data_IF_830087857904
#
_entry.id   IF_830087857904
#
_cell.length_a   1.000
_cell.length_b   1.000
_cell.length_c   1.000
_cell.angle_alpha   90.00
_cell.angle_beta   90.00
_cell.angle_gamma   90.00
#
_symmetry.space_group_name_H-M   'P 1'
#
loop_
_entity.id
_entity.type
_entity.pdbx_description
1 polymer ?
#
# COMPACT_ATOMS: atom_id res chain seq x y z
N UNK A 1 39.55 5.86 -36.05
CA UNK A 1 38.89 4.97 -35.19
C UNK A 1 37.52 6.01 -34.45
N UNK A 2 36.80 5.50 -34.38
CA UNK A 2 35.48 6.00 -34.49
C UNK A 2 34.90 6.15 -32.89
N UNK A 3 35.02 7.05 -32.19
CA UNK A 3 34.42 6.97 -30.87
C UNK A 3 32.88 6.24 -30.75
N UNK A 4 33.09 5.18 -30.10
CA UNK A 4 31.76 4.57 -29.47
C UNK A 4 31.18 5.38 -28.67
N UNK A 5 30.26 5.39 -28.70
CA UNK A 5 29.17 6.52 -28.18
C UNK A 5 29.02 5.71 -26.46
N UNK A 6 28.95 6.73 -26.05
CA UNK A 6 28.68 6.64 -24.50
C UNK A 6 26.82 6.26 -24.02
N UNK A 7 26.28 5.01 -24.31
CA UNK A 7 25.26 4.82 -23.96
C UNK A 7 24.60 5.30 -22.83
N UNK A 8 23.35 5.43 -22.61
CA UNK A 8 22.84 6.90 -21.39
C UNK A 8 22.92 5.53 -20.26
N UNK A 9 23.39 4.80 -20.28
CA UNK A 9 23.41 3.70 -19.11
C UNK A 9 24.86 4.31 -18.33
N UNK A 10 25.68 4.59 -19.11
CA UNK A 10 26.98 5.29 -18.65
C UNK A 10 26.99 6.82 -18.04
N UNK A 11 25.48 7.11 -18.29
CA UNK A 11 25.88 8.43 -17.67
C UNK A 11 25.27 8.63 -16.12
N UNK A 12 25.04 7.36 -15.75
CA UNK A 12 24.53 7.09 -14.38
C UNK A 12 25.25 6.23 -13.94
N UNK A 13 25.98 6.14 -12.14
CA UNK A 13 26.95 5.48 -11.52
C UNK A 13 25.95 3.86 -11.38
N UNK A 14 24.98 3.75 -11.85
CA UNK A 14 24.39 2.37 -11.48
C UNK A 14 25.60 1.18 -11.56
N UNK A 15 27.12 1.00 -11.99
CA UNK A 15 28.17 0.80 -11.69
C UNK A 15 29.14 1.34 -10.59
N UNK A 16 28.74 1.97 -10.29
CA UNK A 16 29.72 2.34 -8.47
C UNK A 16 29.15 1.29 -7.37
N UNK A 17 30.52 0.72 -7.12
CA UNK A 17 30.13 -0.20 -6.08
C UNK A 17 29.65 -0.01 -4.66
N UNK A 18 29.70 1.86 -4.31
CA UNK A 18 29.19 2.06 -2.96
C UNK A 18 28.15 2.59 -3.39
N UNK A 19 27.11 2.31 -2.50
CA UNK A 19 25.49 2.29 -2.42
C UNK A 19 25.53 3.70 -2.11
N UNK A 20 25.90 4.51 -1.37
CA UNK A 20 25.66 5.76 -0.79
C UNK A 20 25.97 6.95 -2.21
N UNK A 21 27.26 6.43 -3.45
CA UNK A 21 27.14 7.51 -3.96
C UNK A 21 26.29 7.10 -5.35
N UNK A 22 25.34 5.39 -5.34
CA UNK A 22 24.81 5.24 -6.27
C UNK A 22 23.38 6.79 -6.13
N UNK A 23 22.88 5.62 -4.59
CA UNK A 23 21.85 6.47 -3.63
C UNK A 23 21.67 8.02 -3.81
N UNK A 24 23.16 8.72 -3.73
CA UNK A 24 22.91 10.39 -3.91
C UNK A 24 22.83 10.85 -5.05
N UNK A 25 23.41 10.27 -6.18
CA UNK A 25 23.23 10.28 -7.84
C UNK A 25 21.80 10.37 -8.03
N UNK A 26 20.99 9.54 -7.77
CA UNK A 26 19.59 9.27 -7.59
C UNK A 26 18.63 10.29 -7.15
N UNK A 27 19.51 10.92 -6.15
CA UNK A 27 19.02 11.63 -5.20
C UNK A 27 18.99 13.19 -6.46
N UNK A 28 20.04 13.43 -6.37
CA UNK A 28 20.77 14.66 -7.28
C UNK A 28 19.83 14.68 -8.67
N UNK A 29 19.59 13.81 -9.57
CA UNK A 29 19.18 13.30 -10.57
C UNK A 29 17.15 14.06 -10.25
N UNK A 30 16.66 13.63 -9.22
CA UNK A 30 15.42 13.23 -8.17
C UNK A 30 14.97 15.12 -7.56
N UNK A 31 16.21 15.20 -7.87
CA UNK A 31 16.38 17.34 -7.59
C UNK A 31 15.63 18.10 -8.46
N UNK A 32 16.11 17.62 -9.78
CA UNK A 32 15.82 18.79 -10.67
C UNK A 32 14.94 18.79 -11.24
N UNK A 33 14.25 19.88 -11.48
CA UNK A 33 12.69 20.33 -11.76
C UNK A 33 12.40 20.69 -13.44
N UNK A 34 12.91 19.96 -14.17
CA UNK A 34 12.88 20.32 -15.69
C UNK A 34 12.56 19.13 -16.19
N UNK A 35 11.34 19.34 -16.81
CA UNK A 35 10.11 18.15 -17.22
C UNK A 35 11.23 17.42 -18.60
N UNK A 36 11.79 17.83 -19.08
CA UNK A 36 13.18 17.71 -20.12
C UNK A 36 13.81 15.91 -19.43
N UNK A 37 14.07 16.21 -18.18
CA UNK A 37 14.62 15.24 -17.52
C UNK A 37 13.78 13.92 -17.43
N UNK A 38 12.44 14.14 -17.60
CA UNK A 38 11.38 12.78 -16.55
C UNK A 38 11.61 11.27 -17.24
N UNK A 39 12.01 11.27 -19.29
CA UNK A 39 12.19 10.06 -19.68
C UNK A 39 13.68 9.32 -19.01
N UNK A 40 14.60 10.40 -18.38
CA UNK A 40 16.14 9.87 -18.14
C UNK A 40 15.86 9.50 -16.51
N UNK A 41 15.33 9.79 -15.65
CA UNK A 41 14.63 9.74 -14.50
C UNK A 41 13.79 8.43 -14.46
N UNK A 42 13.41 8.30 -14.96
CA UNK A 42 12.69 6.94 -15.34
C UNK A 42 13.36 5.48 -15.49
N UNK A 43 14.06 5.73 -16.74
CA UNK A 43 14.85 4.65 -16.64
C UNK A 43 15.61 4.28 -15.33
N UNK A 44 16.49 5.47 -14.94
CA UNK A 44 17.38 5.34 -13.17
C UNK A 44 16.53 4.96 -12.19
N UNK A 45 15.28 5.52 -12.34
CA UNK A 45 14.51 4.46 -11.45
C UNK A 45 14.06 3.33 -11.60
N UNK A 46 13.62 3.01 -12.93
CA UNK A 46 13.77 1.42 -13.18
C UNK A 46 14.61 0.14 -13.09
N UNK A 47 16.05 0.68 -13.34
CA UNK A 47 17.59 0.21 -12.80
C UNK A 47 17.24 -0.07 -11.14
N UNK A 48 17.23 1.43 -10.30
CA UNK A 48 17.36 1.12 -9.24
C UNK A 48 16.35 0.76 -7.69
N UNK A 49 14.99 0.39 -8.66
CA UNK A 49 14.55 -0.77 -8.06
C UNK A 49 14.89 -2.17 -7.99
N UNK A 50 15.91 -2.37 -8.98
CA UNK A 50 16.65 -3.49 -8.65
C UNK A 50 17.64 -3.51 -8.20
N UNK A 51 18.49 -2.79 -7.58
CA UNK A 51 19.34 -2.04 -6.62
C UNK A 51 19.93 -3.81 -5.85
N UNK A 52 21.51 -3.71 -5.31
CA UNK A 52 21.54 -5.08 -4.43
C UNK A 52 21.00 -4.58 -3.16
N UNK A 53 21.52 -3.15 -3.10
CA UNK A 53 21.03 -2.40 -1.76
C UNK A 53 19.60 -1.70 -1.08
N UNK A 54 18.91 -2.12 0.24
CA UNK A 54 17.36 -1.85 0.09
C UNK A 54 17.78 -0.79 0.52
N UNK A 55 18.91 0.15 0.35
CA UNK A 55 18.94 2.02 0.43
C UNK A 55 18.53 2.66 -1.02
N UNK A 56 19.47 1.79 -1.53
CA UNK A 56 18.92 2.72 -3.17
C UNK A 56 17.62 2.34 -3.82
N UNK A 57 17.14 1.30 -3.52
CA UNK A 57 15.73 0.89 -3.55
C UNK A 57 14.94 1.74 -3.41
N UNK A 58 15.15 2.13 -1.87
CA UNK A 58 14.07 3.30 -0.98
C UNK A 58 14.53 4.79 -1.51
N UNK A 59 15.78 4.87 -1.31
CA UNK A 59 15.62 5.96 -2.96
C UNK A 59 15.01 6.21 -3.82
N UNK A 60 14.98 5.04 -4.55
CA UNK A 60 14.25 4.76 -6.01
C UNK A 60 12.46 5.05 -5.65
N UNK A 61 12.13 4.19 -4.88
CA UNK A 61 10.88 4.52 -4.07
C UNK A 61 10.46 5.85 -4.02
N UNK A 62 11.29 6.75 -3.28
CA UNK A 62 11.08 8.15 -3.35
C UNK A 62 10.94 9.28 -3.95
N UNK A 63 12.05 8.70 -4.91
CA UNK A 63 11.87 9.39 -6.35
C UNK A 63 10.76 9.09 -7.13
N UNK A 64 10.27 8.28 -7.16
CA UNK A 64 8.78 8.51 -8.11
C UNK A 64 7.95 9.00 -7.61
N UNK A 65 7.62 9.85 -6.48
CA UNK A 65 6.16 10.53 -6.63
C UNK A 65 7.20 12.27 -6.87
N UNK A 66 8.32 12.41 -7.13
CA UNK A 66 9.03 13.58 -7.81
C UNK A 66 8.54 13.66 -9.36
N UNK A 67 8.73 12.10 -9.82
CA UNK A 67 8.53 11.87 -11.26
C UNK A 67 7.47 12.16 -11.34
N UNK A 68 6.21 11.24 -10.76
CA UNK A 68 5.01 11.80 -10.78
C UNK A 68 4.51 12.77 -11.04
N UNK A 69 4.75 14.01 -10.00
CA UNK A 69 5.07 15.31 -9.79
C UNK A 69 5.40 16.50 -11.18
N UNK A 70 6.81 15.57 -11.64
CA UNK A 70 7.25 16.16 -12.71
C UNK A 70 6.50 15.95 -14.34
N UNK A 71 5.97 14.83 -14.14
CA UNK A 71 5.32 14.17 -15.69
C UNK A 71 4.49 12.89 -15.05
N UNK A 72 2.97 13.57 -14.83
CA UNK A 72 2.04 13.09 -14.61
C UNK A 72 1.74 11.60 -15.81
N UNK A 73 2.02 11.73 -16.83
CA UNK A 73 1.62 10.58 -18.39
C UNK A 73 2.62 9.45 -18.30
N UNK A 74 3.99 9.01 -17.18
CA UNK A 74 4.59 8.23 -17.16
C UNK A 74 3.47 7.52 -15.99
N UNK A 75 2.12 7.68 -15.44
CA UNK A 75 1.74 6.92 -14.26
C UNK A 75 1.69 5.19 -14.25
N UNK A 76 1.53 4.93 -15.68
CA UNK A 76 1.06 3.97 -16.19
C UNK A 76 2.96 3.14 -16.01
N UNK A 77 3.70 3.34 -16.24
CA UNK A 77 4.86 2.84 -15.90
C UNK A 77 5.12 2.94 -14.31
N UNK A 78 4.68 4.03 -13.78
CA UNK A 78 5.56 4.16 -12.21
C UNK A 78 4.63 2.97 -11.31
N UNK A 79 3.27 2.61 -12.06
CA UNK A 79 2.71 1.66 -11.61
C UNK A 79 3.38 0.47 -11.26
N UNK A 80 3.63 -0.14 -12.55
CA UNK A 80 4.90 -1.50 -13.06
C UNK A 80 5.83 -1.36 -11.69
N UNK A 81 6.59 -0.20 -11.34
CA UNK A 81 7.89 0.02 -10.90
C UNK A 81 7.48 -0.23 -8.75
N UNK A 82 6.16 0.16 -9.00
CA UNK A 82 5.04 0.50 -7.67
C UNK A 82 4.48 -0.80 -7.37
N UNK A 83 4.03 -1.66 -8.07
CA UNK A 83 3.95 -3.24 -7.79
C UNK A 83 5.10 -3.73 -7.33
N UNK A 84 6.43 -3.85 -8.36
CA UNK A 84 7.32 -4.52 -7.77
C UNK A 84 7.86 -4.08 -6.42
N UNK A 85 8.15 -2.94 -5.90
CA UNK A 85 8.59 -2.29 -4.91
C UNK A 85 7.82 -2.58 -3.79
N UNK A 86 6.51 -2.58 -3.85
CA UNK A 86 5.43 -3.24 -3.09
C UNK A 86 5.81 -4.40 -2.29
N UNK A 87 6.01 -5.40 -3.38
CA UNK A 87 6.60 -6.90 -3.27
C UNK A 87 8.29 -6.97 -2.44
N UNK A 88 9.02 -6.16 -2.15
CA UNK A 88 10.10 -5.78 -1.71
C UNK A 88 10.31 -6.43 -0.47
N UNK A 89 11.31 -7.24 0.19
CA UNK A 89 11.36 -8.48 1.19
C UNK A 89 12.13 -7.71 2.31
N UNK A 90 12.54 -6.46 2.21
CA UNK A 90 13.17 -5.36 3.16
C UNK A 90 12.27 -4.54 3.87
N UNK A 91 11.67 -4.41 5.07
CA UNK A 91 10.70 -3.23 5.51
C UNK A 91 11.75 -1.95 5.25
N UNK A 92 12.51 -1.81 5.28
CA UNK A 92 13.39 -0.33 4.61
C UNK A 92 12.61 0.27 3.17
N UNK A 93 12.11 -0.20 2.58
CA UNK A 93 11.91 0.11 1.27
C UNK A 93 9.94 0.34 1.27
N UNK A 94 9.75 -0.97 2.17
CA UNK A 94 8.04 -0.71 2.28
C UNK A 94 7.29 0.78 2.59
N UNK A 95 8.04 1.39 3.53
CA UNK A 95 7.25 2.25 4.07
C UNK A 95 7.36 3.65 2.39
N UNK A 96 8.30 3.50 2.12
CA UNK A 96 8.64 4.13 0.94
C UNK A 96 7.92 3.73 -0.55
N UNK A 97 7.50 2.88 -0.34
CA UNK A 97 7.10 2.24 -1.09
C UNK A 97 5.46 2.45 -1.39
N UNK A 98 5.06 2.29 0.03
CA UNK A 98 3.64 2.47 0.13
C UNK A 98 3.52 4.26 -0.22
N UNK A 99 4.11 4.74 0.60
CA UNK A 99 3.99 6.48 0.09
C UNK A 99 4.32 6.55 -0.84
N UNK A 100 4.83 5.91 -2.37
CA UNK A 100 5.01 6.24 -3.67
C UNK A 100 3.45 5.54 -4.28
N UNK A 101 3.05 4.27 -3.68
CA UNK A 101 1.65 4.23 -3.63
C UNK A 101 0.26 5.38 -3.63
N UNK A 102 0.54 5.96 -2.47
CA UNK A 102 -0.75 6.60 -2.17
C UNK A 102 -0.17 8.08 -3.00
N UNK A 103 0.65 8.56 -3.17
CA UNK A 103 0.45 10.01 -3.88
C UNK A 103 0.44 9.37 -5.57
N UNK A 104 0.97 8.32 -6.21
CA UNK A 104 0.46 8.10 -7.47
C UNK A 104 -0.77 7.38 -8.10
N UNK A 105 -1.31 6.50 -7.42
CA UNK A 105 -2.63 5.37 -7.52
C UNK A 105 -2.90 5.12 -6.24
N UNK A 106 -3.34 6.21 -5.44
CA UNK A 106 -4.04 5.43 -4.60
C UNK A 106 -5.65 4.54 -4.48
N UNK A 107 -5.77 5.01 -5.66
CA UNK A 107 -7.24 4.25 -6.45
C UNK A 107 -7.03 2.65 -6.51
N UNK A 108 -5.57 2.30 -6.77
CA UNK A 108 -5.31 0.55 -7.00
C UNK A 108 -5.08 -0.30 -6.38
N UNK A 109 -6.33 -0.40 -5.53
CA UNK A 109 -6.44 -0.78 -4.38
C UNK A 109 -6.22 -2.67 -4.18
N UNK A 110 -6.45 -2.97 -5.67
CA UNK A 110 -5.84 -4.68 -6.25
C UNK A 110 -4.24 -4.28 -5.81
N UNK A 111 -3.64 -3.61 -5.90
CA UNK A 111 -2.14 -3.52 -5.97
C UNK A 111 -1.77 -4.16 -4.00
N UNK A 112 -2.39 -3.20 -3.14
CA UNK A 112 -2.30 -3.36 -1.94
C UNK A 112 -2.83 -4.81 -1.42
N UNK A 113 -4.12 -5.07 -2.26
CA UNK A 113 -4.34 -6.69 -1.74
C UNK A 113 -3.68 -7.52 -1.91
N UNK A 114 -2.77 -7.87 -3.17
CA UNK A 114 -1.56 -8.95 -2.68
C UNK A 114 -0.58 -8.84 -1.42
N UNK A 115 -0.43 -7.21 -1.24
CA UNK A 115 0.73 -7.24 -0.12
C UNK A 115 -0.24 -6.99 1.18
N UNK A 116 -1.47 -7.13 1.24
CA UNK A 116 -2.08 -6.64 2.51
C UNK A 116 -1.28 -7.36 3.55
N UNK A 117 -1.62 -9.24 3.75
CA UNK A 117 -0.79 -9.84 4.89
C UNK A 117 0.34 -9.54 5.13
N UNK A 118 1.21 -9.48 4.10
CA UNK A 118 3.01 -8.77 4.35
C UNK A 118 2.63 -7.60 5.40
N UNK A 119 2.04 -6.66 4.60
CA UNK A 119 2.19 -5.19 4.63
C UNK A 119 1.92 -5.24 6.40
N UNK A 120 0.55 -5.90 6.82
CA UNK A 120 -0.24 -5.91 8.40
C UNK A 120 1.35 -6.35 9.19
N UNK A 121 1.94 -7.69 8.50
CA UNK A 121 2.80 -8.60 9.34
C UNK A 121 4.05 -7.75 9.60
N UNK A 122 4.67 -6.91 8.93
CA UNK A 122 6.07 -6.49 8.74
C UNK A 122 5.81 -4.75 9.43
N UNK A 123 4.43 -4.22 9.70
CA UNK A 123 4.22 -2.96 9.67
C UNK A 123 5.16 -2.21 10.87
N UNK A 124 5.82 -3.25 12.15
CA UNK A 124 5.93 -3.09 13.42
C UNK A 124 7.35 -2.29 13.01
N UNK A 125 8.15 -3.10 12.00
CA UNK A 125 9.47 -3.55 11.59
C UNK A 125 9.45 -2.04 10.44
N UNK A 126 9.00 -1.66 9.85
CA UNK A 126 9.05 -0.21 9.46
C UNK A 126 9.15 0.50 10.12
N UNK A 127 10.21 1.60 9.52
CA UNK A 127 10.43 2.97 10.08
C UNK A 127 9.17 3.98 10.37
N UNK A 128 9.47 4.97 11.31
CA UNK A 128 8.18 5.57 11.92
C UNK A 128 7.84 6.39 10.70
N UNK A 129 8.10 6.88 9.83
CA UNK A 129 7.19 7.45 9.40
C UNK A 129 6.65 6.86 7.85
N UNK A 130 7.27 5.47 7.70
CA UNK A 130 6.70 4.80 6.91
C UNK A 130 5.47 3.95 7.84
N UNK A 131 5.35 4.17 8.73
CA UNK A 131 4.08 2.96 9.88
C UNK A 131 3.43 4.05 9.85
N UNK A 132 3.64 5.60 9.80
CA UNK A 132 2.24 6.46 9.97
C UNK A 132 1.38 6.35 8.25
N UNK A 133 2.15 6.34 7.30
CA UNK A 133 1.67 6.33 5.57
C UNK A 133 0.85 4.53 5.32
N UNK A 134 1.52 3.66 6.06
CA UNK A 134 1.08 2.63 6.06
C UNK A 134 0.04 2.46 6.99
N UNK A 135 -0.38 2.66 7.84
CA UNK A 135 -1.42 2.78 8.93
C UNK A 135 -2.68 3.79 8.04
N UNK A 136 -2.00 4.34 7.64
CA UNK A 136 -3.00 5.52 6.84
C UNK A 136 -3.56 5.02 5.74
N UNK A 137 -2.78 4.03 4.69
CA UNK A 137 -3.27 2.99 3.60
C UNK A 137 -4.31 1.97 4.19
N UNK A 138 -3.77 1.20 5.12
CA UNK A 138 -4.38 0.05 5.78
C UNK A 138 -5.68 0.57 6.08
N UNK A 139 -6.04 1.64 6.92
CA UNK A 139 -6.90 1.98 7.57
C UNK A 139 -8.08 2.26 6.25
N UNK A 140 -7.61 3.25 5.51
CA UNK A 140 -8.19 3.37 4.22
C UNK A 140 -8.91 1.67 3.35
N UNK A 141 -8.14 1.12 3.47
CA UNK A 141 -8.21 -0.11 2.21
C UNK A 141 -9.58 -1.06 3.63
N UNK A 142 -9.37 -1.20 4.88
CA UNK A 142 -10.30 -1.45 5.93
C UNK A 142 -11.67 -0.90 6.06
N UNK A 143 -11.52 0.42 5.81
CA UNK A 143 -13.00 1.40 5.73
C UNK A 143 -13.69 0.89 4.01
N UNK A 144 -12.97 0.03 3.23
CA UNK A 144 -13.66 -0.29 1.71
C UNK A 144 -13.77 -1.58 1.42
N UNK A 145 -12.93 -2.20 2.07
CA UNK A 145 -12.90 -3.62 1.39
C UNK A 145 -13.37 -5.07 2.48
N UNK A 146 -13.61 -4.50 3.47
CA UNK A 146 -14.71 -4.98 4.46
C UNK A 146 -15.98 -4.77 4.84
N UNK A 147 -16.50 -5.39 5.19
CA UNK A 147 -18.23 -5.44 5.61
C UNK A 147 -18.26 -4.50 7.22
N UNK A 148 -18.85 -3.54 7.05
CA UNK A 148 -19.42 -2.85 8.49
C UNK A 148 -19.56 -4.15 9.56
N UNK A 149 -19.20 -4.17 10.75
CA UNK A 149 -19.16 -5.52 11.64
C UNK A 149 -20.39 -4.51 12.38
N UNK A 150 -20.78 -3.45 12.15
CA UNK A 150 -22.38 -2.43 12.77
C UNK A 150 -23.02 -2.86 12.42
N UNK A 151 -23.04 -3.01 10.78
CA UNK A 151 -24.13 -3.25 10.07
C UNK A 151 -25.34 -4.58 10.21
N UNK A 152 -24.66 -5.40 10.61
CA UNK A 152 -25.33 -6.77 11.12
C UNK A 152 -26.25 -6.39 12.11
N UNK A 153 -26.26 -5.41 12.52
CA UNK A 153 -27.05 -5.26 14.03
C UNK A 153 -28.08 -4.21 13.94
N UNK A 154 -27.96 -3.95 12.60
CA UNK A 154 -29.38 -2.53 12.22
C UNK A 154 -30.61 -3.15 11.81
N UNK A 155 -30.49 -4.42 10.77
CA UNK A 155 -31.53 -4.56 10.16
C UNK A 155 -32.53 -5.26 11.50
N UNK A 156 -31.92 -5.97 12.35
CA UNK A 156 -32.93 -6.30 13.33
C UNK A 156 -34.65 -5.60 13.69
N UNK A 157 -34.48 -4.15 13.69
CA UNK A 157 -35.88 -3.15 14.15
C UNK A 157 -37.03 -3.25 13.38
N UNK A 158 -36.80 -3.20 11.86
CA UNK A 158 -38.25 -2.96 10.88
C UNK A 158 -39.33 -3.76 10.91
N UNK A 159 -39.42 -5.39 11.09
CA UNK A 159 -40.24 -6.06 10.33
C UNK A 159 -40.97 -6.86 11.55
N UNK A 160 -41.07 -6.68 12.91
CA UNK A 160 -41.62 -7.52 13.82
C UNK A 160 -43.16 -6.69 14.44
N UNK A 161 -43.66 -5.88 13.82
CA UNK A 161 -44.73 -5.07 14.24
C UNK A 161 -45.71 -4.27 13.58
N UNK A 162 -46.01 -5.53 12.49
CA UNK A 162 -47.46 -4.73 11.27
C UNK A 162 -47.98 -6.09 11.40
N UNK A 163 -48.00 -7.77 11.53
CA UNK A 163 -49.18 -8.46 11.33
C UNK A 163 -48.87 -9.57 12.53
N UNK A 164 -49.65 -8.92 13.35
CA UNK A 164 -49.98 -10.48 14.39
C UNK A 164 -51.97 -9.65 14.31
N UNK A 165 -52.65 -10.18 13.82
CA UNK A 165 -54.21 -10.14 14.08
C UNK A 165 -54.55 -11.44 13.42
N UNK A 166 -55.01 -12.42 13.74
CA UNK A 166 -56.16 -13.38 13.37
C UNK A 166 -55.83 -14.76 12.73
N UNK A 167 -55.95 -15.82 13.60
CA UNK A 167 -56.46 -17.10 12.80
C UNK A 167 -55.62 -17.58 12.61
N UNK A 168 -55.25 -19.45 12.62
CA UNK A 168 -55.66 -20.24 12.64
C UNK A 168 -55.85 -21.13 11.18
N UNK A 169 -54.87 -22.38 11.06
CA UNK A 169 -55.49 -22.93 9.68
C UNK A 169 -54.32 -23.16 8.74
N UNK A 170 -53.24 -24.25 8.50
CA UNK A 170 -52.99 -24.77 7.51
C UNK A 170 -51.60 -24.68 7.01
N UNK A 171 -50.94 -26.34 6.72
CA UNK A 171 -50.32 -26.36 5.56
C UNK A 171 -48.86 -25.66 5.30
N UNK A 172 -47.75 -27.20 5.34
CA UNK A 172 -46.52 -27.19 4.58
C UNK A 172 -45.64 -26.09 4.48
N UNK A 173 -44.38 -26.08 4.49
CA UNK A 173 -43.12 -25.86 3.42
C UNK A 173 -41.94 -24.94 4.39
N UNK A 174 -40.58 -25.12 4.03
CA UNK A 174 -39.32 -24.91 4.25
C UNK A 174 -38.55 -24.74 5.79
N UNK A 175 -38.16 -26.08 5.50
CA UNK A 175 -36.56 -25.93 6.57
C UNK A 175 -36.04 -24.57 6.01
N UNK A 176 -36.03 -23.74 7.34
CA UNK A 176 -35.41 -22.45 7.52
C UNK A 176 -33.85 -23.35 7.37
N UNK A 177 -32.78 -22.91 6.53
CA UNK A 177 -31.17 -23.11 7.36
C UNK A 177 -31.50 -22.26 8.16
N UNK A 178 -31.14 -22.68 9.42
CA UNK A 178 -31.03 -22.15 10.12
C UNK A 178 -29.15 -21.89 10.13
N UNK A 179 -28.51 -20.99 9.91
CA UNK A 179 -27.47 -20.52 9.88
C UNK A 179 -27.07 -19.93 11.06
N UNK A 180 -25.76 -20.37 12.13
CA UNK A 180 -26.25 -19.93 13.51
C UNK A 180 -25.34 -18.51 13.15
N UNK A 181 -25.56 -17.02 13.60
CA UNK A 181 -25.57 -16.10 13.84
C UNK A 181 -24.10 -15.77 14.69
N UNK A 182 -22.99 -16.23 14.30
CA UNK A 182 -22.02 -15.83 15.67
C UNK A 182 -21.37 -14.73 15.40
N UNK A 183 -21.73 -13.40 16.51
CA UNK A 183 -21.36 -12.70 16.99
C UNK A 183 -19.78 -12.39 16.91
N UNK A 184 -18.96 -13.37 16.34
CA UNK A 184 -17.44 -13.65 16.27
C UNK A 184 -17.01 -13.64 14.81
N UNK A 185 -17.79 -13.18 13.51
CA UNK A 185 -17.65 -12.96 12.50
C UNK A 185 -16.46 -12.10 12.10
N UNK A 186 -15.93 -11.17 12.85
CA UNK A 186 -14.85 -10.61 12.34
C UNK A 186 -13.84 -11.12 10.89
N UNK A 187 -13.87 -10.67 9.64
CA UNK A 187 -13.08 -10.95 8.88
C UNK A 187 -11.57 -11.08 9.80
N UNK A 188 -10.64 -12.36 8.97
CA UNK A 188 -9.69 -12.60 9.63
C UNK A 188 -8.89 -11.90 9.09
N UNK A 189 -8.63 -11.03 8.07
CA UNK A 189 -7.39 -10.10 7.72
C UNK A 189 -7.69 -8.73 8.50
N UNK A 190 -8.95 -8.63 8.56
CA UNK A 190 -9.54 -7.61 9.07
C UNK A 190 -9.09 -7.77 10.72
N UNK A 191 -8.90 -8.90 11.80
CA UNK A 191 -8.85 -9.50 12.93
C UNK A 191 -7.13 -9.33 12.75
N UNK A 192 -6.47 -9.83 11.86
CA UNK A 192 -4.98 -9.55 11.85
C UNK A 192 -4.69 -8.13 11.70
N UNK A 193 -5.08 -7.34 10.97
CA UNK A 193 -4.79 -5.81 10.88
C UNK A 193 -4.41 -4.71 12.54
N UNK A 194 -5.99 -5.10 13.16
CA UNK A 194 -5.72 -5.08 14.55
C UNK A 194 -4.87 -5.46 15.75
N UNK A 195 -4.76 -6.84 15.23
CA UNK A 195 -3.96 -7.43 16.23
C UNK A 195 -2.38 -6.75 15.55
N UNK A 196 -1.83 -6.57 14.80
CA UNK A 196 -0.60 -5.97 14.74
C UNK A 196 -0.58 -4.46 14.60
N UNK A 197 -1.60 -3.90 14.65
CA UNK A 197 -1.69 -2.33 14.96
C UNK A 197 -1.35 -1.87 16.38
N UNK A 198 -1.70 -3.16 17.51
CA UNK A 198 -1.75 -2.97 18.66
C UNK A 198 -0.91 -2.56 19.31
N UNK A 199 0.38 -2.96 18.99
CA UNK A 199 1.18 -2.34 19.58
C UNK A 199 1.77 -0.75 19.60
N UNK A 200 1.38 -0.41 18.48
CA UNK A 200 1.74 0.57 17.56
C UNK A 200 0.88 1.60 18.55
N UNK A 201 -0.10 1.48 19.04
CA UNK A 201 -0.78 2.33 19.90
C UNK A 201 -0.18 2.15 21.45
N UNK A 202 1.04 1.80 21.41
CA UNK A 202 1.86 2.01 23.16
C UNK A 202 3.15 2.33 22.30
N UNK A 203 3.33 2.54 21.51
CA UNK A 203 4.84 3.43 20.29
C UNK A 203 4.91 4.43 21.29
N UNK A 204 5.95 4.94 21.40
CA UNK A 204 6.90 6.19 21.44
C UNK A 204 6.49 7.27 20.58
N UNK A 205 6.11 6.59 19.50
CA UNK A 205 6.05 7.51 17.95
C UNK A 205 4.17 8.33 18.44
N UNK A 206 4.24 9.41 18.20
CA UNK A 206 3.43 10.15 18.91
C UNK A 206 2.27 10.53 17.96
N UNK A 207 3.11 10.24 16.42
CA UNK A 207 1.97 10.21 15.17
C UNK A 207 1.37 8.95 15.03
N UNK A 208 1.83 7.97 15.56
CA UNK A 208 0.81 6.54 15.87
C UNK A 208 0.03 5.76 17.07
N UNK A 209 0.38 6.44 17.67
CA UNK A 209 -0.67 6.54 19.10
C UNK A 209 -1.28 7.46 19.93
N UNK A 210 -1.98 7.92 18.57
CA UNK A 210 -3.13 8.84 18.97
C UNK A 210 -4.06 8.56 17.56
N UNK A 211 -3.75 7.08 17.29
CA UNK A 211 -5.28 6.79 16.51
C UNK A 211 -6.05 5.81 17.09
#
# INVERSE_FOLDING_TARGET
MIAKGKDASDLFPAVDPNQLIRASALRVLSSIRVAIIAPIMMLSIRESVRDMSPYVRKVAANAISKLFSLDPDLKDQLIEVIDQLLADRTTLVLGSAVHAFEEVCPERIDLIHKHYRKLCQLLVDVDEWGQVVVINMLTRYARTQFLDPNSADSEENVDSKFYSSTDDSGSEGERKKNLPKNPNLMDADLRMLLRNTKPLLQSRNSAVSKF
#
